data_IF_422777377632
#
_entry.id   IF_422777377632
#
_cell.length_a   1.000
_cell.length_b   1.000
_cell.length_c   1.000
_cell.angle_alpha   90.00
_cell.angle_beta   90.00
_cell.angle_gamma   90.00
#
_symmetry.space_group_name_H-M   'P 1'
#
loop_
_entity.id
_entity.type
_entity.pdbx_description
1 polymer ?
#
# COMPACT_ATOMS: atom_id res chain seq x y z
N UNK A 1 -16.73 -21.61 -1.65
CA UNK A 1 -15.74 -22.34 -0.27
C UNK A 1 -15.32 -20.42 0.25
N UNK A 2 -15.53 -20.02 1.04
CA UNK A 2 -14.67 -18.47 1.35
C UNK A 2 -13.50 -18.59 2.64
N UNK A 3 -12.34 -18.31 1.97
CA UNK A 3 -11.47 -18.50 3.03
C UNK A 3 -11.14 -17.04 3.99
N UNK A 4 -11.72 -17.75 5.45
CA UNK A 4 -11.71 -16.71 6.67
C UNK A 4 -10.00 -17.11 6.82
N UNK A 5 -9.21 -16.44 6.81
CA UNK A 5 -7.64 -16.16 7.38
C UNK A 5 -7.07 -14.99 7.14
N UNK A 6 -6.79 -13.89 7.81
CA UNK A 6 -6.37 -12.62 8.07
C UNK A 6 -6.67 -12.16 9.17
N UNK A 7 -7.55 -12.36 10.79
CA UNK A 7 -7.66 -11.57 11.66
C UNK A 7 -6.81 -11.50 12.41
N UNK A 8 -5.92 -12.13 12.80
CA UNK A 8 -4.97 -11.95 13.56
C UNK A 8 -3.93 -11.12 13.56
N UNK A 9 -2.85 -10.65 12.29
CA UNK A 9 -1.84 -10.14 11.48
C UNK A 9 -2.74 -8.71 11.70
N UNK A 10 -3.84 -8.49 11.38
CA UNK A 10 -4.39 -7.08 11.34
C UNK A 10 -4.62 -6.44 12.63
N UNK A 11 -4.55 -7.09 13.49
CA UNK A 11 -4.72 -6.73 15.22
C UNK A 11 -3.89 -6.21 15.47
N UNK A 12 -2.73 -6.86 15.46
CA UNK A 12 -0.91 -6.83 15.53
C UNK A 12 -0.26 -5.51 14.96
N UNK A 13 -0.72 -5.58 14.10
CA UNK A 13 -0.32 -4.35 12.77
C UNK A 13 -0.53 -2.97 13.25
N UNK A 14 -2.00 -3.11 13.66
CA UNK A 14 -3.08 -1.59 14.27
C UNK A 14 -2.27 -1.74 15.54
N UNK A 15 -2.06 -1.91 16.45
CA UNK A 15 -1.04 -1.86 18.07
C UNK A 15 -0.13 -1.25 17.32
N UNK A 16 0.96 -1.94 16.54
CA UNK A 16 2.04 -1.38 16.31
C UNK A 16 2.08 0.48 16.12
N UNK A 17 1.25 0.16 14.41
CA UNK A 17 0.96 1.59 13.96
C UNK A 17 0.78 2.71 14.91
N UNK A 18 -0.05 2.35 16.25
CA UNK A 18 -0.52 3.18 17.32
C UNK A 18 1.01 3.63 18.05
N UNK A 19 1.28 2.84 18.08
CA UNK A 19 2.83 3.31 19.29
C UNK A 19 4.14 3.87 18.28
N UNK A 20 4.30 4.32 17.32
CA UNK A 20 4.94 4.99 16.23
C UNK A 20 4.66 6.39 15.98
N UNK A 21 5.47 7.07 16.07
CA UNK A 21 5.31 8.79 15.46
C UNK A 21 5.20 8.86 14.52
N UNK A 22 3.97 9.57 13.87
CA UNK A 22 3.66 10.07 12.73
C UNK A 22 4.45 10.09 11.39
N UNK A 23 5.87 10.62 11.96
CA UNK A 23 6.71 10.64 11.15
C UNK A 23 7.58 9.21 10.71
N UNK A 24 7.58 8.12 11.45
CA UNK A 24 8.03 7.15 11.11
C UNK A 24 6.70 6.54 10.56
N UNK A 25 5.59 6.84 10.42
CA UNK A 25 3.97 5.86 10.11
C UNK A 25 4.29 6.19 8.65
N UNK A 26 4.55 7.60 8.18
CA UNK A 26 5.04 8.16 6.83
C UNK A 26 5.83 7.72 6.25
N UNK A 27 7.44 7.79 7.19
CA UNK A 27 8.77 6.92 6.42
C UNK A 27 8.35 5.43 6.15
N UNK A 28 7.25 4.67 6.86
CA UNK A 28 7.26 3.33 6.67
C UNK A 28 6.17 3.51 5.67
N UNK A 29 5.16 4.13 5.52
CA UNK A 29 4.43 3.86 4.06
C UNK A 29 5.58 4.11 2.84
N UNK A 30 6.08 5.26 2.74
CA UNK A 30 7.37 5.24 1.58
C UNK A 30 7.98 4.12 1.59
N UNK A 31 8.42 2.92 2.69
CA UNK A 31 9.22 1.77 2.42
C UNK A 31 8.28 0.91 1.59
N UNK A 32 6.82 0.96 2.13
CA UNK A 32 6.19 -0.24 1.70
C UNK A 32 5.29 0.18 0.14
N UNK A 33 5.36 1.35 -0.07
CA UNK A 33 5.11 1.65 -1.70
C UNK A 33 6.42 1.33 -2.62
N UNK A 34 7.45 1.51 -1.73
CA UNK A 34 8.85 1.12 -2.37
C UNK A 34 8.77 -0.70 -2.78
N UNK A 35 8.21 -1.06 -1.86
CA UNK A 35 8.45 -2.33 -1.97
C UNK A 35 7.40 -3.20 -2.44
N UNK A 36 6.22 -2.68 -2.72
CA UNK A 36 4.92 -2.95 -3.33
C UNK A 36 5.69 -2.73 -4.96
N UNK A 37 6.26 -1.68 -5.27
CA UNK A 37 6.50 -1.43 -6.94
C UNK A 37 7.30 -2.61 -7.15
N UNK A 38 8.38 -2.65 -6.11
CA UNK A 38 9.71 -3.87 -6.62
C UNK A 38 8.38 -5.39 -6.91
N UNK A 39 7.65 -5.08 -6.22
CA UNK A 39 7.12 -6.75 -6.21
C UNK A 39 5.70 -6.90 -6.86
N UNK A 40 5.61 -5.74 -7.48
CA UNK A 40 4.76 -5.85 -8.70
C UNK A 40 5.68 -5.96 -9.99
N UNK A 41 7.21 -5.12 -10.05
CA UNK A 41 7.91 -5.20 -10.82
C UNK A 41 8.12 -6.59 -11.50
N UNK A 42 8.87 -7.08 -10.14
CA UNK A 42 9.28 -8.90 -10.28
C UNK A 42 7.81 -9.76 -10.81
N UNK A 43 6.71 -9.31 -10.59
CA UNK A 43 5.33 -10.26 -11.12
C UNK A 43 5.16 -9.73 -12.45
N UNK A 44 5.18 -8.52 -13.30
CA UNK A 44 5.34 -8.39 -14.00
C UNK A 44 6.40 -8.75 -14.92
N UNK A 45 7.84 -9.09 -14.48
CA UNK A 45 9.00 -9.82 -14.80
C UNK A 45 9.02 -11.75 -15.07
N UNK A 46 7.91 -12.11 -14.54
CA UNK A 46 7.63 -13.59 -14.59
C UNK A 46 8.37 -14.39 -12.80
N UNK A 47 8.55 -13.40 -12.26
CA UNK A 47 9.26 -13.83 -11.10
C UNK A 47 8.37 -14.07 -10.12
N UNK A 48 6.96 -14.06 -10.17
CA UNK A 48 5.87 -14.11 -9.66
C UNK A 48 4.72 -14.63 -10.02
N UNK A 49 3.98 -15.70 -9.56
CA UNK A 49 2.94 -16.14 -10.56
C UNK A 49 1.77 -15.17 -10.05
N UNK A 50 1.15 -14.64 -9.14
CA UNK A 50 0.33 -13.55 -8.71
C UNK A 50 0.55 -12.51 -8.41
N UNK A 51 0.02 -10.83 -8.87
CA UNK A 51 0.34 -9.55 -8.08
C UNK A 51 -0.12 -9.53 -6.94
N UNK A 52 0.60 -9.01 -6.58
CA UNK A 52 0.85 -8.53 -4.83
C UNK A 52 -0.73 -7.64 -4.42
N UNK A 53 -1.46 -8.49 -4.15
CA UNK A 53 -2.89 -7.78 -3.93
C UNK A 53 -2.81 -7.78 -2.62
N UNK A 54 -2.59 -8.50 -1.59
CA UNK A 54 -3.17 -8.34 -0.13
C UNK A 54 -1.77 -7.13 0.33
N UNK A 55 -0.26 -7.08 -0.50
CA UNK A 55 0.48 -5.60 0.17
C UNK A 55 -0.54 -4.46 -0.35
N UNK A 56 -0.72 -4.90 -1.06
CA UNK A 56 -1.85 -3.43 -1.95
C UNK A 56 -2.56 -3.11 -0.77
N UNK A 57 -3.96 -3.89 -0.94
CA UNK A 57 -4.69 -3.94 -0.13
C UNK A 57 -4.36 -3.32 1.74
N UNK A 58 -3.59 -4.06 2.01
CA UNK A 58 -2.66 -3.38 3.49
C UNK A 58 -2.34 -1.96 3.24
N UNK A 59 -1.36 -1.29 2.17
CA UNK A 59 -0.71 -0.23 1.81
C UNK A 59 -2.17 0.55 2.03
N UNK A 60 -2.82 0.05 0.84
CA UNK A 60 -4.24 1.54 1.26
C UNK A 60 -5.00 1.81 2.57
N UNK A 61 -5.12 0.64 3.02
CA UNK A 61 -5.83 0.50 4.65
C UNK A 61 -4.56 1.73 5.20
N UNK A 62 -3.61 1.24 4.92
CA UNK A 62 -2.20 2.67 5.97
C UNK A 62 -2.39 3.83 5.44
N UNK A 63 -2.55 4.00 4.11
CA UNK A 63 -2.51 5.30 3.81
C UNK A 63 -3.69 6.03 3.82
N UNK A 64 -4.82 5.07 4.01
CA UNK A 64 -6.25 5.93 4.22
C UNK A 64 -6.63 6.62 6.02
N UNK A 65 -5.57 5.65 6.84
CA UNK A 65 -5.95 5.90 7.85
C UNK A 65 -4.94 6.92 8.33
N UNK A 66 -3.88 7.00 7.64
CA UNK A 66 -3.27 8.39 7.65
C UNK A 66 -3.47 9.74 7.37
N UNK A 67 -4.19 9.54 6.06
CA UNK A 67 -4.65 10.65 5.40
C UNK A 67 -6.21 10.89 5.98
N UNK A 68 -6.70 10.15 6.96
CA UNK A 68 -7.95 10.30 8.05
C UNK A 68 -7.41 11.34 9.00
N UNK A 69 -6.15 11.48 9.21
CA UNK A 69 -5.60 11.90 10.40
C UNK A 69 -5.57 13.46 10.60
N UNK A 70 -6.45 14.15 11.22
CA UNK A 70 -6.56 15.54 11.48
C UNK A 70 -5.17 16.40 12.09
N UNK A 71 -4.54 15.39 12.83
CA UNK A 71 -3.71 16.47 13.71
C UNK A 71 -2.49 16.44 12.88
N UNK A 72 -2.22 16.10 11.67
CA UNK A 72 -1.19 16.01 10.96
C UNK A 72 -0.43 17.69 10.56
N UNK A 73 0.73 17.76 11.51
CA UNK A 73 1.22 19.16 10.75
C UNK A 73 1.23 19.46 9.04
N UNK A 74 1.21 20.71 8.97
CA UNK A 74 1.82 21.33 7.46
C UNK A 74 2.75 20.07 6.99
N UNK A 75 4.39 20.19 7.49
CA UNK A 75 5.53 19.22 6.46
C UNK A 75 4.29 17.48 6.50
N UNK A 76 4.06 16.96 7.30
CA UNK A 76 3.77 15.87 7.28
C UNK A 76 2.29 15.29 6.43
N UNK A 77 1.34 16.50 6.20
CA UNK A 77 0.53 16.35 5.33
C UNK A 77 0.76 16.50 3.93
N UNK A 78 1.84 17.74 3.94
CA UNK A 78 2.95 17.28 2.72
C UNK A 78 3.07 16.42 2.00
N UNK A 79 4.51 15.78 2.90
CA UNK A 79 4.91 14.22 2.51
C UNK A 79 3.80 13.19 2.65
N UNK A 80 3.05 13.11 2.75
CA UNK A 80 2.13 12.15 3.31
C UNK A 80 1.28 12.27 1.50
N UNK A 81 0.69 13.57 1.01
CA UNK A 81 -0.01 13.85 0.19
C UNK A 81 1.19 13.45 -1.28
N UNK A 82 2.22 13.53 -1.31
CA UNK A 82 3.80 13.68 -2.20
C UNK A 82 3.29 12.07 -2.38
N UNK A 83 3.43 11.62 -1.43
CA UNK A 83 3.19 10.00 -1.19
C UNK A 83 1.99 9.42 -1.98
N UNK A 84 1.29 9.39 -1.65
CA UNK A 84 -0.69 9.85 -2.03
C UNK A 84 -0.48 9.82 -3.37
N UNK A 85 -0.10 10.54 -3.91
CA UNK A 85 -0.07 11.11 -5.54
C UNK A 85 1.16 9.87 -6.40
N UNK A 86 2.48 10.08 -5.48
CA UNK A 86 3.42 8.45 -6.10
C UNK A 86 2.57 7.22 -6.45
N UNK A 87 1.85 7.05 -5.05
CA UNK A 87 1.22 5.49 -5.44
C UNK A 87 0.03 5.64 -6.41
N UNK A 88 -0.59 6.31 -6.32
CA UNK A 88 -1.90 6.47 -7.80
C UNK A 88 -1.01 6.46 -9.06
N UNK A 89 -0.16 7.31 -9.02
CA UNK A 89 0.60 7.25 -10.49
C UNK A 89 0.87 5.21 -10.46
N UNK A 90 1.27 4.53 -9.59
CA UNK A 90 1.93 3.39 -9.67
C UNK A 90 0.77 2.25 -10.07
N UNK A 91 -0.42 3.01 -9.21
CA UNK A 91 -1.42 2.14 -9.48
C UNK A 91 -2.11 2.01 -10.65
N UNK A 92 -1.71 3.25 -11.12
CA UNK A 92 -2.64 3.81 -12.73
C UNK A 92 -1.66 2.95 -13.78
N UNK A 93 -0.37 2.53 -13.52
CA UNK A 93 0.26 1.78 -14.48
C UNK A 93 0.27 0.06 -14.35
N UNK A 94 0.56 0.12 -13.05
CA UNK A 94 0.18 -1.53 -12.97
C UNK A 94 -1.59 -1.76 -13.38
N UNK A 95 -2.81 -0.94 -13.21
CA UNK A 95 -3.88 -0.91 -13.86
C UNK A 95 -4.01 -1.54 -15.20
N UNK A 96 -3.21 -0.55 -15.70
CA UNK A 96 -2.89 -1.27 -17.63
C UNK A 96 -2.19 -2.10 -17.74
N UNK A 97 -1.08 -2.58 -17.25
CA UNK A 97 -0.19 -3.85 -17.45
C UNK A 97 -1.13 -4.90 -17.36
N UNK A 98 -1.61 -5.29 -16.22
CA UNK A 98 -2.73 -6.19 -15.54
C UNK A 98 -3.70 -6.37 -17.19
N UNK A 99 -4.22 -5.38 -17.10
CA UNK A 99 -5.38 -5.52 -18.05
C UNK A 99 -5.20 -5.75 -20.24
N UNK A 100 -3.35 -5.48 -19.99
CA UNK A 100 -2.39 -6.01 -21.47
C UNK A 100 -2.62 -7.77 -20.81
N UNK A 101 -2.28 -8.16 -19.81
CA UNK A 101 -2.16 -9.45 -19.13
C UNK A 101 -3.20 -10.59 -19.69
N UNK A 102 -4.52 -9.65 -19.63
CA UNK A 102 -5.81 -10.49 -19.37
C UNK A 102 -6.41 -10.86 -18.19
N UNK A 103 -5.43 -9.93 -16.89
CA UNK A 103 -5.51 -10.17 -15.62
C UNK A 103 -6.50 -9.19 -15.42
N UNK A 104 -7.80 -8.90 -15.63
CA UNK A 104 -8.78 -7.55 -15.01
C UNK A 104 -8.89 -8.05 -13.55
N UNK A 105 -8.54 -6.45 -13.27
CA UNK A 105 -9.03 -6.17 -11.66
C UNK A 105 -10.63 -5.96 -11.95
N UNK A 106 -12.00 -6.38 -11.66
CA UNK A 106 -12.63 -5.76 -11.16
C UNK A 106 -12.83 -4.65 -9.93
#
# INVERSE_FOLDING_TARGET
>A
MRNFGNTLTRRSQMLTDKVLEVDDQIERLEDDIRKLKIEFDIYFNGGKKSPPHQARAALEARSNRLNGNRDLSFAQRYKLNNLISRYTAYRELWRRRLKTKGEEIY
#
